data_IF_785342591383
#
_entry.id   IF_785342591383
#
_cell.length_a   1.000
_cell.length_b   1.000
_cell.length_c   1.000
_cell.angle_alpha   90.00
_cell.angle_beta   90.00
_cell.angle_gamma   90.00
#
_symmetry.space_group_name_H-M   'P 1'
#
loop_
_entity.id
_entity.type
_entity.pdbx_description
1 polymer ?
#
# COMPACT_ATOMS: atom_id res chain seq x y z
N UNK A 1 -5.24 -4.86 -44.95
CA UNK A 1 -4.19 -4.16 -44.15
C UNK A 1 -3.95 -5.56 -43.79
N UNK A 2 -2.45 -6.01 -43.15
CA UNK A 2 -2.16 -6.98 -42.21
C UNK A 2 -2.66 -6.56 -40.79
N UNK A 3 -3.68 -7.01 -40.73
CA UNK A 3 -4.16 -6.77 -38.98
C UNK A 3 -3.27 -8.17 -38.07
N UNK A 4 -2.94 -7.12 -37.21
CA UNK A 4 -1.68 -7.39 -36.74
C UNK A 4 -2.61 -8.81 -35.50
N UNK A 5 -2.04 -9.76 -35.39
CA UNK A 5 -1.96 -10.91 -34.51
C UNK A 5 -1.72 -10.89 -33.86
N UNK A 6 -1.10 -9.67 -33.04
CA UNK A 6 -0.58 -9.82 -31.26
C UNK A 6 -0.96 -8.52 -30.94
N UNK A 7 -1.21 -8.69 -29.86
CA UNK A 7 -1.49 -7.40 -28.66
C UNK A 7 -1.29 -6.85 -28.58
N UNK A 8 -1.24 -5.12 -29.05
CA UNK A 8 0.16 -4.08 -28.36
C UNK A 8 -0.37 -3.17 -27.14
N UNK A 9 0.20 -2.53 -26.59
CA UNK A 9 -0.08 -1.14 -26.33
C UNK A 9 0.77 0.10 -27.04
N UNK A 10 -0.22 1.13 -27.32
CA UNK A 10 0.09 1.93 -27.59
C UNK A 10 0.11 3.30 -26.39
N UNK A 11 1.40 4.05 -26.23
CA UNK A 11 0.97 5.52 -25.34
C UNK A 11 0.44 6.91 -25.73
N UNK A 12 -0.42 7.50 -25.37
CA UNK A 12 -0.83 8.42 -26.05
C UNK A 12 -0.40 9.70 -24.88
N UNK A 13 -0.36 10.91 -25.58
CA UNK A 13 -0.47 12.29 -25.11
C UNK A 13 -0.47 12.74 -23.55
N UNK A 14 -1.62 11.63 -23.09
CA UNK A 14 -2.14 11.40 -21.88
C UNK A 14 -1.80 10.81 -20.93
N UNK A 15 -1.05 10.81 -20.02
CA UNK A 15 -0.20 10.41 -19.06
C UNK A 15 -1.35 8.79 -18.33
N UNK A 16 -1.26 7.53 -18.89
CA UNK A 16 -1.54 6.65 -18.69
C UNK A 16 -2.87 6.40 -19.37
N UNK A 17 -3.29 7.18 -20.07
CA UNK A 17 -4.22 6.55 -21.58
C UNK A 17 -3.65 5.99 -22.15
N UNK A 18 -4.54 4.44 -22.50
CA UNK A 18 -3.71 3.79 -23.14
C UNK A 18 -4.54 2.67 -24.43
N UNK A 19 -4.05 2.96 -25.48
CA UNK A 19 -4.99 2.29 -26.57
C UNK A 19 -4.25 0.95 -26.77
N UNK A 20 -4.96 -0.12 -26.63
CA UNK A 20 -5.05 -1.32 -27.12
C UNK A 20 -5.33 -2.11 -28.19
N UNK A 21 -4.22 -2.66 -28.87
CA UNK A 21 -4.68 -3.10 -30.12
C UNK A 21 -5.04 -4.79 -29.61
N UNK A 22 -6.32 -5.02 -29.96
CA UNK A 22 -7.37 -6.43 -29.58
C UNK A 22 -6.72 -7.25 -31.03
N UNK A 23 -6.41 -8.73 -30.25
CA UNK A 23 -6.12 -10.17 -31.21
C UNK A 23 -8.48 -10.39 -31.15
N UNK A 24 -8.49 -10.33 -32.22
CA UNK A 24 -9.81 -10.73 -33.16
C UNK A 24 -9.56 -11.89 -33.89
N UNK A 25 -10.35 -13.41 -33.91
CA UNK A 25 -10.21 -13.89 -34.51
C UNK A 25 -11.55 -14.35 -35.25
N UNK A 26 -11.54 -14.70 -36.29
CA UNK A 26 -12.84 -14.67 -37.08
C UNK A 26 -12.83 -15.81 -37.84
N UNK A 27 -13.77 -16.16 -38.03
CA UNK A 27 -14.17 -17.96 -38.70
C UNK A 27 -15.95 -17.70 -39.47
N UNK A 28 -15.99 -18.79 -40.24
CA UNK A 28 -17.46 -18.75 -40.43
C UNK A 28 -18.49 -18.35 -39.70
N UNK A 29 -18.43 -18.54 -38.67
CA UNK A 29 -19.21 -18.40 -37.91
C UNK A 29 -19.39 -16.65 -37.43
N UNK A 30 -18.94 -15.95 -37.75
CA UNK A 30 -18.54 -14.84 -36.97
C UNK A 30 -16.63 -14.78 -36.40
N UNK A 31 -16.83 -13.99 -35.04
CA UNK A 31 -15.73 -13.36 -34.68
C UNK A 31 -15.15 -13.95 -33.30
N UNK A 32 -14.43 -14.18 -32.38
CA UNK A 32 -14.15 -13.92 -31.30
C UNK A 32 -13.17 -13.37 -30.92
N UNK A 33 -13.15 -12.58 -29.73
CA UNK A 33 -11.99 -11.89 -28.89
C UNK A 33 -12.58 -11.85 -27.25
N UNK A 34 -11.00 -11.97 -26.83
CA UNK A 34 -10.78 -11.94 -25.47
C UNK A 34 -10.46 -10.44 -25.25
N UNK A 35 -12.24 -9.75 -24.51
CA UNK A 35 -12.18 -8.58 -24.25
C UNK A 35 -11.06 -8.19 -23.28
N UNK A 36 -11.11 -8.88 -21.97
CA UNK A 36 -10.31 -8.62 -21.20
C UNK A 36 -9.69 -9.92 -20.72
N UNK A 37 -8.77 -10.14 -20.17
CA UNK A 37 -7.91 -10.93 -19.41
C UNK A 37 -6.96 -10.50 -18.96
N UNK A 38 -7.35 -10.58 -17.51
CA UNK A 38 -6.08 -10.04 -16.47
C UNK A 38 -4.55 -10.35 -16.79
N UNK A 39 -4.46 -11.61 -17.09
CA UNK A 39 -2.69 -11.60 -17.06
C UNK A 39 -1.84 -11.62 -18.42
N UNK A 40 -2.73 -11.62 -19.36
CA UNK A 40 -2.53 -11.67 -20.62
C UNK A 40 -2.23 -9.91 -20.75
N UNK A 41 -2.94 -8.82 -19.89
CA UNK A 41 -3.22 -7.70 -20.25
C UNK A 41 -2.16 -7.10 -19.25
N UNK A 42 -1.70 -7.39 -18.14
CA UNK A 42 -0.87 -6.64 -17.19
C UNK A 42 0.59 -7.44 -17.42
N UNK A 43 1.06 -8.28 -18.54
CA UNK A 43 1.90 -8.81 -19.19
C UNK A 43 2.12 -8.06 -19.98
N UNK A 44 1.25 -7.57 -20.84
CA UNK A 44 1.08 -6.73 -22.27
C UNK A 44 1.62 -5.16 -21.36
N UNK A 45 1.44 -4.93 -20.12
CA UNK A 45 1.74 -3.49 -19.52
C UNK A 45 0.90 -2.93 -18.52
N UNK A 46 -0.49 -2.94 -19.51
CA UNK A 46 -1.86 -2.78 -18.30
C UNK A 46 -1.72 -3.01 -17.09
N UNK A 47 -1.85 -1.66 -16.63
CA UNK A 47 -2.21 -1.60 -15.08
C UNK A 47 -3.03 -2.69 -14.72
N UNK A 48 -3.24 -3.71 -13.70
CA UNK A 48 -3.93 -4.59 -12.99
C UNK A 48 -4.87 -3.44 -12.32
N UNK A 49 -5.84 -3.19 -13.12
CA UNK A 49 -6.87 -2.22 -12.27
C UNK A 49 -8.10 -3.46 -11.56
N UNK A 50 -8.26 -4.40 -11.59
CA UNK A 50 -9.12 -5.30 -10.90
C UNK A 50 -10.72 -4.66 -11.11
N UNK A 51 -11.28 -5.39 -12.28
CA UNK A 51 -12.49 -4.72 -12.72
C UNK A 51 -13.38 -5.57 -11.71
N UNK A 52 -14.86 -4.93 -11.59
CA UNK A 52 -15.74 -5.33 -10.67
C UNK A 52 -16.72 -5.27 -11.36
N UNK A 53 -17.27 -4.31 -12.03
CA UNK A 53 -18.10 -4.19 -13.11
C UNK A 53 -18.24 -4.38 -14.12
N UNK A 54 -19.16 -4.53 -14.80
CA UNK A 54 -19.08 -4.54 -16.27
C UNK A 54 -20.49 -3.79 -16.74
N UNK A 55 -20.54 -2.89 -17.75
CA UNK A 55 -21.64 -2.29 -18.41
C UNK A 55 -21.62 -2.28 -19.90
N UNK A 56 -22.77 -1.89 -20.29
CA UNK A 56 -22.95 -2.35 -22.13
C UNK A 56 -23.78 -1.17 -22.53
N UNK A 57 -23.83 -0.66 -23.53
CA UNK A 57 -24.54 0.29 -23.79
C UNK A 57 -25.07 -0.01 -25.36
N UNK A 58 -26.13 -0.29 -25.55
CA UNK A 58 -26.37 -0.71 -27.11
C UNK A 58 -27.33 0.81 -27.48
N UNK A 59 -26.65 1.22 -28.71
CA UNK A 59 -27.09 2.62 -29.35
C UNK A 59 -27.45 2.28 -30.92
N UNK A 60 -28.82 2.24 -31.05
CA UNK A 60 -29.82 2.73 -31.95
C UNK A 60 -28.87 2.94 -33.48
N UNK A 61 -29.21 4.62 -33.76
CA UNK A 61 -28.48 5.14 -34.71
C UNK A 61 -26.82 5.67 -34.65
N UNK A 62 -26.06 6.02 -35.74
CA UNK A 62 -25.54 6.54 -35.68
C UNK A 62 -25.45 8.08 -35.46
N UNK A 63 -24.20 8.46 -35.02
CA UNK A 63 -24.30 9.60 -34.52
C UNK A 63 -25.07 10.65 -33.15
N UNK A 64 -24.79 8.77 -32.16
CA UNK A 64 -25.01 9.14 -31.04
C UNK A 64 -24.08 9.48 -30.00
N UNK A 65 -24.08 10.36 -29.19
CA UNK A 65 -22.56 10.78 -28.67
C UNK A 65 -22.93 11.32 -26.86
N UNK A 66 -22.11 10.39 -26.43
CA UNK A 66 -21.88 10.49 -24.83
C UNK A 66 -21.20 11.79 -24.03
N UNK A 67 -21.84 12.40 -22.72
CA UNK A 67 -20.98 13.41 -22.93
C UNK A 67 -19.60 13.37 -22.30
N UNK A 68 -18.51 13.99 -22.13
CA UNK A 68 -17.24 13.96 -21.23
C UNK A 68 -17.29 13.74 -19.72
N UNK A 69 -17.11 12.33 -19.45
CA UNK A 69 -17.25 12.12 -17.86
C UNK A 69 -15.89 11.86 -17.50
N UNK A 70 -15.22 12.28 -16.28
CA UNK A 70 -14.17 12.14 -15.60
C UNK A 70 -14.65 11.38 -14.51
N UNK A 71 -14.51 9.72 -14.07
CA UNK A 71 -14.70 9.20 -13.41
C UNK A 71 -13.88 9.12 -12.46
N UNK A 72 -14.02 8.75 -10.89
CA UNK A 72 -13.14 8.57 -9.97
C UNK A 72 -12.79 7.22 -9.70
N UNK A 73 -13.07 6.02 -10.74
CA UNK A 73 -12.44 4.78 -11.55
C UNK A 73 -11.75 4.68 -12.85
N UNK A 74 -10.91 3.76 -12.52
CA UNK A 74 -10.18 3.32 -13.96
C UNK A 74 -11.56 2.61 -14.89
N UNK A 75 -11.07 2.55 -16.44
CA UNK A 75 -11.88 2.15 -17.18
C UNK A 75 -11.26 1.34 -18.00
N UNK A 76 -12.03 0.26 -18.92
CA UNK A 76 -11.36 -0.77 -20.08
C UNK A 76 -12.35 -0.38 -20.83
N UNK A 77 -12.39 0.42 -21.93
CA UNK A 77 -13.57 0.50 -22.62
C UNK A 77 -13.20 -0.55 -24.22
N UNK A 78 -14.20 -0.68 -24.86
CA UNK A 78 -14.20 -1.54 -26.45
C UNK A 78 -15.14 -1.52 -26.90
N UNK A 79 -15.37 -1.96 -27.97
CA UNK A 79 -16.44 -2.45 -29.25
C UNK A 79 -17.07 -4.06 -29.08
N UNK A 80 -18.51 -4.12 -28.85
CA UNK A 80 -18.82 -5.42 -28.80
C UNK A 80 -19.57 -5.51 -30.12
N UNK A 81 -19.80 -4.51 -30.78
CA UNK A 81 -20.89 -4.84 -32.11
C UNK A 81 -20.18 -3.24 -32.94
N UNK A 82 -19.80 -3.35 -33.89
CA UNK A 82 -20.14 -1.61 -35.03
C UNK A 82 -18.84 -1.17 -34.99
N UNK A 83 -18.86 0.58 -34.46
CA UNK A 83 -17.99 1.16 -34.75
C UNK A 83 -18.50 2.92 -34.32
N UNK A 84 -17.07 3.43 -33.50
CA UNK A 84 -17.43 4.52 -32.32
C UNK A 84 -16.40 5.82 -32.58
N UNK A 85 -16.27 7.00 -32.74
CA UNK A 85 -15.01 7.81 -32.43
C UNK A 85 -15.01 8.07 -31.04
N UNK A 86 -14.14 7.24 -30.17
CA UNK A 86 -13.77 7.61 -29.08
C UNK A 86 -12.97 8.91 -28.85
N UNK A 87 -13.49 9.73 -27.58
CA UNK A 87 -12.43 11.06 -27.48
C UNK A 87 -12.14 11.05 -25.86
N UNK A 88 -10.82 11.31 -25.58
CA UNK A 88 -10.75 11.46 -24.02
C UNK A 88 -9.52 13.17 -23.97
N UNK A 89 -10.16 13.66 -23.15
CA UNK A 89 -9.81 15.34 -22.23
C UNK A 89 -9.44 14.60 -20.61
N UNK A 90 -7.88 15.13 -20.76
CA UNK A 90 -6.97 15.09 -19.31
C UNK A 90 -8.25 16.08 -18.52
N UNK A 91 -8.85 15.60 -17.63
CA UNK A 91 -9.12 17.03 -16.45
C UNK A 91 -8.85 16.81 -15.42
N UNK A 92 -7.79 16.00 -15.09
CA UNK A 92 -6.63 16.00 -13.96
C UNK A 92 -5.91 17.29 -13.64
N UNK A 93 -6.14 17.44 -12.64
CA UNK A 93 -5.11 18.82 -11.95
C UNK A 93 -3.57 18.28 -12.92
N UNK A 94 -2.64 19.52 -13.13
CA UNK A 94 -1.33 19.07 -13.76
C UNK A 94 -1.38 19.79 -15.15
N UNK A 95 0.06 19.57 -15.63
CA UNK A 95 0.42 20.50 -16.88
C UNK A 95 -0.10 20.13 -17.97
N UNK A 96 -1.16 18.76 -17.91
CA UNK A 96 -2.08 18.06 -19.62
C UNK A 96 -3.44 18.30 -19.50
N UNK A 97 -3.67 19.08 -17.89
CA UNK A 97 -5.05 19.08 -18.31
C UNK A 97 -5.64 20.00 -19.41
N UNK A 98 -6.84 19.54 -19.97
CA UNK A 98 -7.39 20.00 -21.29
C UNK A 98 -6.60 19.40 -22.33
N UNK A 99 -5.62 18.55 -22.70
CA UNK A 99 -5.25 17.65 -23.40
C UNK A 99 -6.11 16.94 -24.35
N UNK A 100 -6.07 16.34 -25.22
CA UNK A 100 -7.25 15.54 -25.56
C UNK A 100 -6.48 14.70 -26.35
N UNK A 101 -7.13 13.11 -26.55
CA UNK A 101 -6.91 12.00 -27.61
C UNK A 101 -8.10 11.60 -28.13
N UNK A 102 -7.93 11.22 -29.21
CA UNK A 102 -9.29 10.84 -29.86
C UNK A 102 -8.54 9.68 -30.41
N UNK A 103 -9.54 8.46 -30.96
CA UNK A 103 -9.51 7.14 -31.48
C UNK A 103 -10.43 6.70 -32.05
N UNK A 104 -10.43 6.16 -33.27
CA UNK A 104 -11.36 5.03 -33.91
C UNK A 104 -11.26 3.77 -33.40
N UNK A 105 -12.76 3.57 -32.34
CA UNK A 105 -12.62 1.95 -32.27
C UNK A 105 -14.01 1.51 -33.13
N UNK A 106 -13.08 0.45 -32.96
CA UNK A 106 -14.01 -0.92 -33.64
C UNK A 106 -13.80 -2.58 -32.46
N UNK A 107 -13.80 -3.63 -33.11
CA UNK A 107 -13.89 -4.96 -32.31
C UNK A 107 -12.16 -4.90 -32.08
N UNK A 108 -11.14 -4.62 -32.58
CA UNK A 108 -10.01 -4.68 -32.48
C UNK A 108 -9.55 -3.71 -31.70
N UNK A 109 -9.96 -2.71 -31.11
CA UNK A 109 -9.49 -1.41 -30.46
C UNK A 109 -10.36 -1.46 -29.27
N UNK A 110 -9.30 -1.43 -27.97
CA UNK A 110 -9.70 -1.14 -26.59
C UNK A 110 -8.84 0.00 -26.06
N UNK A 111 -9.37 0.64 -25.21
CA UNK A 111 -8.92 1.89 -24.61
C UNK A 111 -8.74 1.89 -22.95
N UNK A 112 -8.29 1.82 -22.24
CA UNK A 112 -7.57 1.75 -20.66
C UNK A 112 -7.96 3.73 -20.68
N UNK A 113 -8.76 3.98 -19.76
CA UNK A 113 -8.79 5.17 -19.09
C UNK A 113 -8.42 5.26 -17.81
N UNK A 114 -7.46 6.00 -17.53
CA UNK A 114 -7.24 6.34 -15.88
C UNK A 114 -8.23 6.96 -15.55
N UNK A 115 -8.60 6.88 -13.71
CA UNK A 115 -9.52 8.02 -13.26
C UNK A 115 -9.17 9.11 -13.36
N UNK A 116 -10.27 9.99 -13.77
CA UNK A 116 -9.98 11.78 -13.89
C UNK A 116 -9.73 11.99 -15.23
N UNK A 117 -9.37 10.80 -16.38
CA UNK A 117 -9.52 11.05 -17.67
C UNK A 117 -10.93 10.88 -18.10
N UNK A 118 -11.16 12.41 -18.99
CA UNK A 118 -12.72 12.51 -19.02
C UNK A 118 -12.98 11.46 -20.49
N UNK A 119 -14.17 10.45 -20.30
CA UNK A 119 -14.37 9.52 -21.60
C UNK A 119 -15.61 10.20 -22.15
N UNK A 120 -15.55 10.04 -23.48
CA UNK A 120 -16.33 10.67 -24.58
C UNK A 120 -16.70 9.59 -25.79
N UNK A 121 -17.87 9.14 -26.27
CA UNK A 121 -17.65 8.37 -27.39
C UNK A 121 -18.55 8.80 -28.32
N UNK A 122 -18.62 8.87 -30.03
CA UNK A 122 -19.64 8.91 -30.90
C UNK A 122 -20.15 7.88 -31.56
N UNK A 123 -21.26 7.49 -31.77
CA UNK A 123 -21.50 5.94 -33.07
C UNK A 123 -21.11 6.15 -34.03
N UNK A 124 -20.34 5.67 -35.30
CA UNK A 124 -20.23 6.24 -36.24
C UNK A 124 -21.12 5.17 -37.49
N UNK A 125 -21.78 3.87 -36.59
CA UNK A 125 -22.94 3.21 -37.54
C UNK A 125 -23.83 2.87 -36.59
N UNK A 126 -24.79 2.53 -37.33
CA UNK A 126 -25.88 2.15 -36.17
C UNK A 126 -26.03 0.88 -35.40
N UNK A 127 -26.45 0.74 -34.44
CA UNK A 127 -26.34 -0.90 -33.65
C UNK A 127 -25.12 -0.90 -32.73
N UNK A 128 -24.27 0.14 -32.58
CA UNK A 128 -23.20 -0.02 -32.34
C UNK A 128 -23.81 0.02 -30.74
N UNK A 129 -22.39 -1.54 -30.31
CA UNK A 129 -22.88 -1.56 -28.61
C UNK A 129 -21.42 -1.45 -28.35
N UNK A 130 -21.04 -0.66 -27.03
CA UNK A 130 -20.20 -0.08 -26.52
C UNK A 130 -19.96 -0.40 -25.18
N UNK A 131 -18.91 -0.68 -24.99
CA UNK A 131 -18.96 -1.84 -23.63
C UNK A 131 -17.60 -1.93 -22.73
N UNK A 132 -17.80 -1.37 -21.37
CA UNK A 132 -16.63 -1.00 -20.13
C UNK A 132 -16.82 -1.59 -19.24
N UNK A 133 -15.95 -2.06 -18.94
CA UNK A 133 -15.08 -2.53 -17.64
C UNK A 133 -14.68 -1.43 -16.49
N UNK A 134 -15.25 -1.64 -14.99
CA UNK A 134 -14.45 -0.29 -14.10
C UNK A 134 -14.20 -1.23 -13.01
N UNK A 135 -13.62 -0.44 -12.07
CA UNK A 135 -12.83 -0.87 -10.90
C UNK A 135 -13.34 -0.20 -9.63
N UNK A 136 -14.35 0.28 -9.68
CA UNK A 136 -15.07 0.77 -8.31
C UNK A 136 -16.78 0.74 -8.82
N UNK A 137 -17.69 0.53 -7.86
CA UNK A 137 -18.90 0.16 -8.05
C UNK A 137 -19.58 1.61 -8.21
N UNK A 138 -20.67 1.81 -9.46
CA UNK A 138 -21.38 2.91 -9.81
C UNK A 138 -22.45 3.24 -8.73
N UNK A 139 -22.23 4.56 -8.10
CA UNK A 139 -23.24 4.89 -7.28
C UNK A 139 -23.60 6.68 -8.05
N UNK A 140 -25.11 6.42 -7.62
CA UNK A 140 -25.52 8.00 -7.88
C UNK A 140 -25.32 9.02 -8.02
N UNK A 141 -24.90 9.04 -6.28
CA UNK A 141 -24.58 9.81 -5.26
C UNK A 141 -22.85 10.36 -5.63
N UNK A 142 -22.42 9.75 -6.54
CA UNK A 142 -20.75 9.52 -6.82
C UNK A 142 -20.90 11.17 -7.64
N UNK A 143 -19.92 12.80 -7.64
CA UNK A 143 -19.82 13.21 -8.24
C UNK A 143 -18.58 13.27 -9.65
N UNK A 144 -19.03 13.94 -10.42
CA UNK A 144 -18.28 13.46 -11.52
C UNK A 144 -17.67 14.89 -12.20
N UNK A 145 -16.75 15.17 -12.50
CA UNK A 145 -16.05 15.93 -13.33
C UNK A 145 -16.42 16.48 -14.54
N UNK A 146 -17.20 17.14 -15.63
CA UNK A 146 -17.59 16.83 -17.04
C UNK A 146 -17.23 17.52 -17.67
N UNK A 147 -16.94 17.84 -18.87
CA UNK A 147 -16.76 18.90 -19.75
C UNK A 147 -17.77 18.85 -20.77
N UNK A 148 -18.35 19.89 -21.16
CA UNK A 148 -18.85 20.33 -22.61
C UNK A 148 -18.44 19.44 -23.25
N UNK A 149 -19.43 19.04 -24.67
CA UNK A 149 -18.78 18.62 -26.15
C UNK A 149 -18.34 19.19 -26.90
N UNK A 150 -18.82 20.48 -26.87
CA UNK A 150 -19.29 21.53 -27.96
C UNK A 150 -17.89 23.12 -27.40
N UNK A 151 -17.36 22.46 -26.30
CA UNK A 151 -15.78 23.64 -25.64
C UNK A 151 -15.01 23.63 -26.89
N UNK A 152 -15.03 24.90 -26.70
CA UNK A 152 -14.04 26.03 -27.44
C UNK A 152 -12.66 25.59 -27.55
N UNK A 153 -12.05 25.45 -26.17
CA UNK A 153 -10.70 25.12 -25.75
C UNK A 153 -9.89 23.89 -26.41
N UNK A 154 -10.95 22.85 -26.08
CA UNK A 154 -10.24 21.70 -26.23
C UNK A 154 -10.65 21.07 -28.12
N UNK A 155 -11.88 21.56 -28.72
CA UNK A 155 -11.94 21.29 -29.91
C UNK A 155 -12.12 20.11 -30.11
N UNK A 156 -12.99 18.85 -29.68
CA UNK A 156 -13.13 17.81 -29.95
C UNK A 156 -13.79 17.58 -31.67
N UNK A 157 -12.61 16.98 -32.71
CA UNK A 157 -13.29 16.59 -34.08
C UNK A 157 -14.12 15.50 -34.03
N UNK A 158 -15.27 16.19 -33.82
CA UNK A 158 -16.90 15.02 -33.64
C UNK A 158 -16.79 14.71 -35.64
N UNK A 159 -16.88 13.33 -35.77
CA UNK A 159 -17.07 12.93 -36.90
C UNK A 159 -18.72 13.62 -37.74
N UNK A 160 -19.63 13.05 -36.73
CA UNK A 160 -21.21 13.40 -37.04
C UNK A 160 -21.23 15.38 -36.46
N UNK A 161 -21.63 16.48 -36.97
CA UNK A 161 -21.34 17.50 -36.11
C UNK A 161 -22.20 17.43 -35.26
N UNK A 162 -22.40 18.15 -33.87
CA UNK A 162 -22.76 18.15 -32.96
C UNK A 162 -24.41 18.49 -33.16
N UNK A 163 -24.66 18.97 -34.06
CA UNK A 163 -25.48 19.60 -34.28
C UNK A 163 -27.17 18.01 -35.65
N UNK A 164 -26.35 17.69 -35.47
CA UNK A 164 -27.13 16.57 -35.83
C UNK A 164 -26.77 15.14 -35.22
N UNK A 165 -26.04 14.94 -33.76
CA UNK A 165 -26.02 14.34 -33.15
C UNK A 165 -26.72 13.92 -32.37
N UNK A 166 -26.78 12.88 -32.08
CA UNK A 166 -28.14 12.57 -30.53
C UNK A 166 -27.67 12.53 -29.59
N UNK A 167 -27.43 13.82 -28.80
CA UNK A 167 -27.24 14.31 -27.03
C UNK A 167 -27.99 13.91 -26.37
N UNK A 168 -28.11 13.93 -24.67
CA UNK A 168 -28.90 14.20 -24.02
C UNK A 168 -28.60 15.32 -23.17
N UNK A 169 -29.24 16.08 -23.29
CA UNK A 169 -29.75 17.51 -22.43
C UNK A 169 -28.98 17.97 -21.38
N UNK A 170 -28.86 16.63 -20.47
CA UNK A 170 -27.96 16.96 -19.40
C UNK A 170 -26.52 16.98 -20.23
N UNK A 171 -25.88 16.43 -20.95
CA UNK A 171 -24.42 16.54 -21.41
C UNK A 171 -24.54 17.81 -22.11
N UNK A 172 -25.35 18.74 -22.71
CA UNK A 172 -25.55 19.79 -23.40
C UNK A 172 -24.86 21.27 -22.21
N UNK A 173 -25.87 20.77 -21.35
CA UNK A 173 -25.61 21.90 -19.94
C UNK A 173 -24.34 21.78 -19.47
N UNK A 174 -23.52 20.01 -19.79
CA UNK A 174 -21.53 20.58 -19.01
C UNK A 174 -20.99 21.64 -19.00
N UNK A 175 -20.56 22.09 -17.89
CA UNK A 175 -19.47 23.03 -18.06
C UNK A 175 -18.57 23.60 -19.01
N UNK A 176 -17.91 24.78 -19.39
CA UNK A 176 -16.60 24.46 -20.28
C UNK A 176 -15.65 24.56 -19.40
N UNK A 177 -14.13 24.35 -20.39
CA UNK A 177 -13.08 24.02 -19.57
C UNK A 177 -12.73 24.56 -18.48
N UNK A 178 -12.91 25.98 -18.61
CA UNK A 178 -12.57 27.20 -18.20
C UNK A 178 -13.33 27.49 -16.67
N UNK A 179 -14.64 26.37 -16.52
CA UNK A 179 -15.18 26.20 -15.38
C UNK A 179 -15.42 25.01 -15.12
N UNK A 180 -14.53 24.01 -15.28
CA UNK A 180 -14.15 22.48 -15.06
C UNK A 180 -13.85 22.73 -13.67
N UNK A 181 -13.78 22.33 -12.60
CA UNK A 181 -12.76 21.89 -11.58
C UNK A 181 -12.00 20.80 -11.80
N UNK A 182 -10.86 20.85 -11.82
CA UNK A 182 -9.97 20.03 -12.25
C UNK A 182 -10.08 18.48 -11.52
N UNK A 183 -10.09 17.23 -11.65
CA UNK A 183 -10.26 16.48 -10.67
C UNK A 183 -8.92 16.50 -10.46
N UNK A 184 -8.51 16.25 -8.76
CA UNK A 184 -7.69 15.95 -8.20
C UNK A 184 -6.01 14.95 -9.09
N UNK A 185 -5.43 15.43 -9.28
CA UNK A 185 -4.34 14.35 -9.85
C UNK A 185 -4.62 13.47 -8.47
N UNK A 186 -4.67 12.34 -9.03
CA UNK A 186 -4.85 11.06 -7.72
C UNK A 186 -3.94 11.20 -6.76
N UNK A 187 -4.35 11.41 -5.85
CA UNK A 187 -3.89 12.01 -4.64
C UNK A 187 -2.47 11.36 -4.45
N UNK A 188 -1.28 13.04 -4.65
CA UNK A 188 -0.18 12.28 -4.13
C UNK A 188 0.00 12.19 -2.85
N UNK A 189 0.15 11.20 -2.06
CA UNK A 189 0.23 10.90 -0.86
C UNK A 189 -1.05 11.43 0.69
N UNK A 190 -2.01 11.16 0.37
CA UNK A 190 -2.93 10.91 1.69
C UNK A 190 -2.99 9.64 2.10
N UNK A 191 -1.96 9.82 2.94
CA UNK A 191 -1.52 8.87 4.16
C UNK A 191 -2.36 8.88 5.08
N UNK A 192 -2.70 7.60 5.78
CA UNK A 192 -2.97 7.27 7.16
C UNK A 192 -2.56 7.12 8.23
N UNK A 193 -1.45 7.38 9.49
CA UNK A 193 -1.59 6.32 10.31
C UNK A 193 -1.61 6.19 11.22
N UNK A 194 -1.88 4.66 11.82
CA UNK A 194 -2.58 3.99 13.01
C UNK A 194 -1.77 3.54 14.13
N UNK A 195 -1.86 4.07 14.92
CA UNK A 195 -0.87 3.30 16.37
C UNK A 195 -0.18 4.82 16.60
N UNK A 196 -0.46 6.20 16.09
CA UNK A 196 0.11 7.21 16.48
C UNK A 196 1.00 7.90 17.43
N UNK A 197 0.41 7.27 19.20
CA UNK A 197 0.91 7.36 20.56
C UNK A 197 2.58 6.40 20.80
N UNK A 198 2.20 5.50 19.62
CA UNK A 198 3.19 4.55 20.03
C UNK A 198 4.68 5.15 19.42
N UNK A 199 6.25 4.47 19.90
CA UNK A 199 7.49 4.83 19.96
C UNK A 199 7.27 4.84 18.15
N UNK A 200 6.96 3.88 17.28
CA UNK A 200 6.96 3.96 15.87
C UNK A 200 5.98 5.38 15.11
N UNK A 201 4.77 4.88 15.94
CA UNK A 201 3.61 5.73 15.27
C UNK A 201 4.12 7.38 15.42
N UNK A 202 4.62 7.91 16.60
CA UNK A 202 5.48 9.13 16.51
C UNK A 202 6.63 9.25 15.70
N UNK A 203 7.97 8.61 15.12
CA UNK A 203 8.60 8.75 14.20
C UNK A 203 7.96 8.62 13.11
N UNK A 204 7.06 8.13 12.48
CA UNK A 204 6.20 8.37 11.56
C UNK A 204 5.40 9.67 11.02
N UNK A 205 5.21 10.05 12.81
CA UNK A 205 4.05 11.36 12.17
C UNK A 205 5.23 12.14 12.23
N UNK A 206 6.38 12.44 12.53
CA UNK A 206 7.91 13.03 12.20
C UNK A 206 7.97 12.83 10.82
N UNK A 207 8.27 11.84 10.20
CA UNK A 207 8.86 11.68 8.79
C UNK A 207 7.87 12.24 7.79
N UNK A 208 6.22 12.10 8.08
CA UNK A 208 5.14 12.62 7.18
C UNK A 208 4.18 12.94 7.88
N UNK A 209 4.72 14.48 7.35
CA UNK A 209 4.03 15.39 8.70
C UNK A 209 2.45 15.88 7.94
N UNK A 210 2.29 15.44 6.62
CA UNK A 210 1.21 15.75 6.33
C UNK A 210 0.11 14.29 6.16
N UNK A 211 0.43 13.39 6.46
CA UNK A 211 -0.25 12.19 7.02
C UNK A 211 -1.60 12.43 8.51
N UNK A 212 -3.04 12.01 8.12
CA UNK A 212 -3.79 11.68 8.92
C UNK A 212 -3.20 10.56 10.15
N UNK A 213 -2.94 11.53 11.40
CA UNK A 213 -2.71 10.38 12.03
C UNK A 213 -3.42 10.24 12.86
N UNK A 214 -3.80 8.46 13.44
CA UNK A 214 -4.88 8.37 14.23
C UNK A 214 -4.53 7.11 15.65
N UNK A 215 -4.57 8.23 16.30
CA UNK A 215 -4.41 6.66 18.32
C UNK A 215 -5.09 6.28 18.57
N UNK A 216 -4.93 5.08 19.28
CA UNK A 216 -5.72 4.39 19.63
C UNK A 216 -7.25 4.88 20.44
N UNK A 217 -7.32 5.96 20.76
CA UNK A 217 -8.51 6.54 21.23
C UNK A 217 -9.22 6.58 19.74
N UNK A 218 -8.97 7.21 18.96
CA UNK A 218 -9.72 7.57 17.30
C UNK A 218 -10.05 6.69 16.91
N UNK A 219 -9.24 5.12 16.80
CA UNK A 219 -8.85 3.80 16.29
C UNK A 219 -8.38 2.85 16.95
N UNK A 220 -9.56 2.01 17.83
CA UNK A 220 -9.18 0.69 18.19
C UNK A 220 -9.44 -0.73 17.27
N UNK A 221 -7.48 -1.22 16.77
CA UNK A 221 -7.99 -2.57 16.14
C UNK A 221 -8.90 -3.39 16.54
N UNK A 222 -8.97 -3.38 17.80
CA UNK A 222 -9.77 -4.62 18.53
C UNK A 222 -11.25 -4.24 18.35
N UNK A 223 -11.82 -3.05 18.04
CA UNK A 223 -12.86 -2.91 17.87
C UNK A 223 -13.37 -2.99 16.17
N UNK A 224 -13.87 -3.92 15.54
CA UNK A 224 -14.41 -4.65 14.50
C UNK A 224 -14.94 -3.55 13.21
N UNK A 225 -16.06 -3.01 14.94
CA UNK A 225 -17.10 -1.87 13.75
C UNK A 225 -16.38 -0.34 13.31
N UNK A 226 -15.58 -0.21 14.41
CA UNK A 226 -14.78 1.09 14.35
C UNK A 226 -13.70 0.91 13.17
N UNK A 227 -13.04 -0.05 12.84
CA UNK A 227 -11.84 -0.81 11.71
C UNK A 227 -13.17 -0.49 10.37
N UNK A 228 -14.26 -0.97 10.31
CA UNK A 228 -15.10 -1.18 9.11
C UNK A 228 -15.36 0.30 8.46
N UNK A 229 -16.19 1.10 9.67
CA UNK A 229 -16.29 2.54 9.50
C UNK A 229 -15.40 3.17 9.26
N UNK A 230 -13.97 3.17 8.89
CA UNK A 230 -12.61 4.23 8.25
C UNK A 230 -13.10 4.30 7.21
N UNK A 231 -13.11 5.76 6.74
CA UNK A 231 -13.32 6.25 5.73
C UNK A 231 -11.68 6.02 4.92
N UNK A 232 -11.99 5.32 3.89
CA UNK A 232 -10.38 5.23 3.36
C UNK A 232 -10.69 5.90 1.61
N UNK A 233 -12.06 6.26 1.40
CA UNK A 233 -12.28 6.00 0.08
C UNK A 233 -11.21 7.31 -0.92
N UNK A 234 -10.44 8.27 0.09
CA UNK A 234 -9.53 9.39 -0.33
C UNK A 234 -8.27 8.97 0.13
N UNK A 235 -7.95 7.49 0.65
CA UNK A 235 -6.69 6.90 1.48
C UNK A 235 -6.02 6.52 0.45
N UNK A 236 -4.63 6.69 -0.38
CA UNK A 236 -3.62 6.08 -0.78
C UNK A 236 -3.27 5.35 0.32
N UNK A 237 -2.65 5.25 1.11
CA UNK A 237 -2.10 4.57 2.08
C UNK A 237 -2.20 4.55 3.18
N UNK A 238 -2.30 3.19 3.87
CA UNK A 238 -2.57 3.44 5.73
C UNK A 238 -1.47 2.11 5.62
N UNK A 239 -0.99 3.09 7.07
CA UNK A 239 0.68 2.59 7.92
C UNK A 239 -0.14 2.34 8.99
N UNK A 240 -0.07 1.40 9.18
CA UNK A 240 -0.19 0.25 10.54
C UNK A 240 0.73 0.30 11.67
N UNK A 241 1.02 1.10 12.38
CA UNK A 241 2.11 0.99 13.46
C UNK A 241 1.69 1.21 15.03
N UNK A 242 0.17 0.38 14.75
CA UNK A 242 -0.41 -0.03 15.74
C UNK A 242 -0.03 -1.92 16.09
N UNK A 243 0.00 -2.36 17.20
CA UNK A 243 0.42 -3.58 17.65
C UNK A 243 -0.29 -4.30 19.38
N UNK A 244 -0.24 -5.03 19.85
CA UNK A 244 0.20 -5.07 20.91
C UNK A 244 1.62 -5.40 21.06
N UNK A 245 1.81 -5.22 22.15
CA UNK A 245 3.79 -5.23 22.02
C UNK A 245 4.54 -5.88 23.44
N UNK A 246 3.15 -6.29 24.55
CA UNK A 246 3.62 -6.82 25.52
C UNK A 246 4.04 -8.04 25.79
N UNK A 247 5.00 -8.95 25.55
CA UNK A 247 4.99 -10.15 24.72
C UNK A 247 4.82 -11.15 26.23
N UNK A 248 5.39 -11.07 27.16
CA UNK A 248 5.35 -11.89 28.32
C UNK A 248 3.69 -11.61 28.86
N UNK A 249 3.02 -10.59 28.79
CA UNK A 249 1.64 -10.46 28.99
C UNK A 249 0.55 -11.10 28.40
N UNK A 250 1.43 -11.66 26.83
CA UNK A 250 0.20 -12.19 25.92
C UNK A 250 0.33 -13.91 26.15
N UNK A 251 1.24 -14.16 27.53
CA UNK A 251 0.91 -15.36 27.68
C UNK A 251 -0.17 -15.75 28.71
N UNK A 252 -0.37 -14.46 29.35
CA UNK A 252 -1.75 -14.68 30.36
C UNK A 252 -3.26 -14.90 29.46
N UNK A 253 -4.22 -15.52 30.24
CA UNK A 253 -5.15 -15.89 29.84
C UNK A 253 -5.75 -14.52 28.96
N UNK A 254 -6.19 -13.36 29.19
CA UNK A 254 -6.38 -11.79 29.09
C UNK A 254 -5.36 -11.60 28.06
N UNK A 255 -4.15 -11.03 28.57
CA UNK A 255 -3.54 -10.65 27.16
C UNK A 255 -3.09 -11.45 25.68
N UNK A 256 -3.07 -13.16 25.80
CA UNK A 256 -3.95 -13.85 24.90
C UNK A 256 -4.91 -13.30 23.86
N UNK A 257 -6.01 -12.79 24.29
CA UNK A 257 -7.10 -12.51 23.97
C UNK A 257 -6.81 -10.60 23.17
N UNK A 258 -6.30 -10.15 23.48
CA UNK A 258 -5.56 -9.16 23.17
C UNK A 258 -4.50 -8.98 22.79
N UNK A 259 -3.67 -9.87 22.46
CA UNK A 259 -2.46 -9.69 21.35
C UNK A 259 -3.57 -10.46 19.86
N UNK A 260 -4.17 -11.98 20.29
CA UNK A 260 -4.93 -11.95 18.69
C UNK A 260 -5.85 -11.12 18.38
N UNK A 261 -7.13 -10.28 19.41
CA UNK A 261 -7.60 -9.13 18.69
C UNK A 261 -6.80 -7.87 17.85
N UNK A 262 -5.55 -7.73 18.50
CA UNK A 262 -4.77 -6.64 18.19
C UNK A 262 -3.78 -6.75 17.36
N UNK A 263 -3.42 -8.00 16.91
CA UNK A 263 -2.30 -7.95 16.35
C UNK A 263 -2.78 -9.18 15.13
N UNK A 264 -3.48 -9.95 15.05
CA UNK A 264 -4.20 -10.96 13.97
C UNK A 264 -5.55 -10.45 13.87
N UNK A 265 -6.94 -10.18 14.33
CA UNK A 265 -8.09 -10.00 14.24
C UNK A 265 -8.16 -8.68 13.53
N UNK A 266 -7.90 -7.82 14.26
CA UNK A 266 -8.26 -6.24 13.60
C UNK A 266 -6.80 -5.99 12.40
N UNK A 267 -5.87 -6.77 12.25
CA UNK A 267 -5.00 -6.45 11.07
C UNK A 267 -5.73 -7.27 9.92
N UNK A 268 -6.19 -8.17 9.99
CA UNK A 268 -7.33 -8.79 9.26
C UNK A 268 -8.73 -8.15 8.55
N UNK A 269 -9.09 -7.40 9.88
CA UNK A 269 -10.49 -6.48 9.60
C UNK A 269 -9.78 -5.27 8.44
N UNK A 270 -8.55 -4.49 8.71
CA UNK A 270 -8.02 -3.89 8.16
C UNK A 270 -7.70 -4.10 6.73
N UNK A 271 -6.59 -5.08 6.46
CA UNK A 271 -6.19 -5.71 5.50
C UNK A 271 -7.39 -5.71 4.28
N UNK A 272 -8.71 -6.01 5.17
CA UNK A 272 -9.53 -6.47 3.91
C UNK A 272 -10.16 -4.76 3.51
N UNK A 273 -10.26 -3.90 4.62
CA UNK A 273 -11.00 -2.85 4.21
C UNK A 273 -9.99 -1.98 3.11
N UNK A 274 -8.21 -2.10 3.69
CA UNK A 274 -7.41 -1.57 2.56
C UNK A 274 -7.53 -2.46 0.95
N UNK A 275 -7.70 -3.17 1.28
CA UNK A 275 -8.42 -4.16 -0.29
C UNK A 275 -9.28 -4.09 -1.00
N UNK A 276 -10.29 -3.51 -0.51
CA UNK A 276 -11.64 -2.91 -0.86
C UNK A 276 -11.31 -1.51 -1.10
N UNK A 277 -10.88 -0.99 -1.00
CA UNK A 277 -10.42 0.54 -1.53
C UNK A 277 -9.41 0.67 -1.98
N UNK A 278 -8.57 -0.15 -2.74
CA UNK A 278 -7.13 -0.51 -3.00
C UNK A 278 -5.96 0.34 -2.71
N UNK A 279 -6.12 0.52 -1.26
CA UNK A 279 -4.75 1.45 -0.42
C UNK A 279 -3.94 0.34 -0.70
N UNK A 280 -2.70 1.26 -0.65
CA UNK A 280 -1.61 0.46 -0.22
C UNK A 280 -1.37 0.61 1.21
N UNK A 281 -1.12 -1.33 1.96
CA UNK A 281 -0.90 -1.44 3.48
C UNK A 281 0.52 -1.44 3.80
N UNK A 282 0.87 -0.43 4.38
CA UNK A 282 1.80 -0.89 5.35
C UNK A 282 2.03 -1.56 6.86
N UNK A 283 2.33 -2.46 6.92
CA UNK A 283 2.21 -3.30 8.39
C UNK A 283 3.68 -3.38 9.09
N UNK A 284 3.66 -3.28 10.33
CA UNK A 284 5.20 -3.65 10.95
C UNK A 284 4.42 -5.14 11.84
N UNK A 285 5.78 -6.09 11.42
CA UNK A 285 5.73 -7.50 12.14
C UNK A 285 6.93 -7.66 13.47
N UNK A 286 7.57 -9.03 13.36
CA UNK A 286 8.30 -8.86 14.22
C UNK A 286 9.27 -9.97 13.77
N UNK A 287 10.30 -10.30 14.74
CA UNK A 287 11.21 -11.38 14.43
C UNK A 287 10.99 -12.72 15.08
N UNK A 288 9.56 -12.50 16.30
CA UNK A 288 9.07 -13.64 16.67
C UNK A 288 8.18 -14.16 16.19
N UNK A 289 7.89 -14.16 14.88
CA UNK A 289 7.06 -15.40 13.82
C UNK A 289 8.38 -16.39 13.29
N UNK A 290 10.03 -16.16 13.97
CA UNK A 290 10.10 -17.16 12.96
C UNK A 290 10.70 -18.03 14.82
N UNK A 291 11.45 -19.05 15.11
CA UNK A 291 11.59 -19.91 16.32
C UNK A 291 13.40 -19.72 16.68
N UNK A 292 14.25 -19.00 15.75
CA UNK A 292 15.55 -18.70 16.15
C UNK A 292 16.44 -19.47 15.40
N UNK A 293 15.81 -20.99 15.47
CA UNK A 293 16.87 -21.74 14.81
C UNK A 293 17.86 -21.33 13.55
N UNK A 294 17.46 -21.02 12.82
CA UNK A 294 17.94 -20.40 11.49
C UNK A 294 19.02 -19.50 12.07
N UNK A 295 20.33 -19.29 10.87
CA UNK A 295 21.35 -18.40 11.40
C UNK A 295 20.52 -17.16 11.37
N UNK A 296 20.16 -16.73 10.12
CA UNK A 296 19.41 -15.12 9.64
C UNK A 296 18.39 -15.44 8.47
N UNK A 297 17.29 -15.31 8.89
CA UNK A 297 15.96 -16.25 8.45
C UNK A 297 15.82 -15.13 7.47
N UNK A 298 15.39 -15.65 5.94
CA UNK A 298 15.34 -14.59 4.65
C UNK A 298 13.91 -14.18 4.66
N UNK A 299 13.06 -13.55 4.13
CA UNK A 299 11.17 -13.12 3.97
C UNK A 299 10.77 -14.44 3.70
N UNK A 300 11.19 -15.31 3.03
CA UNK A 300 10.34 -16.46 2.42
C UNK A 300 10.59 -17.53 3.35
N UNK A 301 11.16 -17.27 4.59
CA UNK A 301 11.18 -18.39 5.89
C UNK A 301 10.07 -18.79 5.91
N UNK A 302 9.57 -19.96 6.44
CA UNK A 302 8.48 -20.62 6.51
C UNK A 302 8.32 -19.92 8.37
N UNK A 303 6.95 -19.18 8.36
CA UNK A 303 6.92 -19.11 10.21
C UNK A 303 6.59 -19.66 11.32
N UNK A 304 7.62 -20.19 12.13
CA UNK A 304 7.63 -20.97 13.29
C UNK A 304 7.76 -20.42 14.65
N UNK A 305 6.69 -19.78 14.92
CA UNK A 305 6.49 -18.76 16.27
C UNK A 305 6.63 -19.22 17.60
N UNK A 306 7.28 -19.23 18.39
CA UNK A 306 7.38 -19.94 19.86
C UNK A 306 6.75 -19.69 20.76
N UNK A 307 5.90 -17.97 21.10
CA UNK A 307 5.02 -17.60 22.05
C UNK A 307 3.57 -17.23 21.52
N UNK A 308 2.56 -16.73 22.34
CA UNK A 308 1.53 -15.95 21.89
C UNK A 308 1.50 -15.04 21.39
N UNK A 309 2.22 -13.88 21.77
CA UNK A 309 2.98 -12.49 20.86
C UNK A 309 3.69 -13.19 19.24
N UNK A 310 4.14 -13.68 19.01
CA UNK A 310 5.09 -14.70 17.72
C UNK A 310 4.15 -14.98 16.64
N UNK A 311 2.89 -15.80 17.71
CA UNK A 311 1.88 -16.35 16.78
C UNK A 311 1.03 -15.45 16.40
N UNK A 312 0.73 -14.16 17.29
CA UNK A 312 -0.62 -13.01 16.35
C UNK A 312 0.28 -12.20 15.93
N UNK A 313 1.22 -11.99 15.57
CA UNK A 313 2.13 -11.47 14.48
C UNK A 313 2.02 -12.37 13.25
N UNK A 314 2.48 -13.51 13.27
CA UNK A 314 2.31 -14.50 12.40
C UNK A 314 0.94 -14.39 11.49
N UNK A 315 -0.06 -14.62 12.55
CA UNK A 315 -1.24 -14.77 11.74
C UNK A 315 -2.05 -13.06 10.86
N UNK A 316 -1.13 -12.07 11.87
CA UNK A 316 -0.82 -10.72 11.05
C UNK A 316 -0.39 -10.60 9.85
N UNK A 317 0.68 -11.11 9.72
CA UNK A 317 1.36 -11.38 8.41
C UNK A 317 1.01 -11.84 7.36
N UNK A 318 0.19 -12.98 7.63
CA UNK A 318 -0.67 -14.47 6.69
C UNK A 318 -1.67 -13.22 5.98
N UNK A 319 -2.93 -12.35 7.15
CA UNK A 319 -3.43 -11.57 6.33
C UNK A 319 -3.31 -10.37 5.58
N UNK A 320 -1.97 -10.27 5.72
CA UNK A 320 -1.69 -8.70 4.75
C UNK A 320 -0.77 -9.13 3.65
N UNK A 321 -0.03 -10.47 3.87
CA UNK A 321 0.81 -10.74 3.05
C UNK A 321 -0.37 -11.34 1.42
N UNK A 322 -1.67 -11.55 1.50
CA UNK A 322 -2.73 -11.83 0.59
C UNK A 322 -3.02 -10.74 -0.51
N UNK A 323 -2.57 -9.23 0.40
CA UNK A 323 -3.05 -7.53 -0.40
C UNK A 323 -2.14 -7.69 -1.87
N UNK A 324 -2.27 -7.82 -2.34
CA UNK A 324 -1.43 -7.03 -3.81
C UNK A 324 -0.93 -5.99 -3.55
N UNK A 325 -1.48 -4.98 -2.64
CA UNK A 325 -0.72 -3.50 -2.68
C UNK A 325 0.13 -3.60 -0.80
N UNK A 326 0.94 -4.36 -1.04
CA UNK A 326 1.51 -4.27 0.49
C UNK A 326 3.25 -4.35 0.81
N UNK A 327 3.34 -3.28 1.89
CA UNK A 327 4.53 -3.81 2.66
C UNK A 327 4.78 -3.94 4.14
N UNK A 328 5.07 -5.69 4.13
CA UNK A 328 5.12 -6.40 5.83
C UNK A 328 6.49 -6.11 6.56
N UNK A 329 6.34 -5.24 7.10
CA UNK A 329 7.91 -5.46 7.70
C UNK A 329 8.24 -5.54 8.73
N UNK A 330 8.97 -6.52 8.52
CA UNK A 330 9.32 -7.35 9.92
C UNK A 330 10.36 -6.96 10.60
N UNK A 331 10.37 -6.53 11.68
CA UNK A 331 11.54 -5.77 12.69
C UNK A 331 11.60 -6.73 13.81
N UNK A 332 12.85 -5.94 14.29
CA UNK A 332 13.34 -6.67 16.04
C UNK A 332 13.63 -5.10 16.98
N UNK A 333 13.78 -5.88 18.28
CA UNK A 333 14.63 -4.77 19.05
C UNK A 333 14.19 -3.77 19.33
N UNK A 334 13.35 -3.01 19.26
CA UNK A 334 12.42 -1.27 18.46
C UNK A 334 12.99 -0.53 19.55
N UNK A 335 13.68 0.74 19.25
CA UNK A 335 14.14 1.58 19.92
C UNK A 335 13.59 2.93 19.71
N UNK A 336 13.14 3.81 19.99
CA UNK A 336 12.43 5.21 19.64
C UNK A 336 11.85 5.52 21.45
N UNK A 337 11.06 6.81 21.26
CA UNK A 337 10.37 7.65 22.00
C UNK A 337 9.35 6.75 22.98
N UNK A 338 9.82 6.02 23.84
CA UNK A 338 8.86 5.19 25.46
C UNK A 338 9.54 4.69 25.57
N UNK A 339 8.90 3.72 26.54
CA UNK A 339 9.38 2.74 27.18
C UNK A 339 10.35 1.61 26.33
N UNK A 340 11.66 1.26 26.26
CA UNK A 340 12.23 0.70 26.06
C UNK A 340 13.76 0.01 26.97
N UNK A 341 14.47 -0.88 26.32
CA UNK A 341 15.60 -2.02 26.94
C UNK A 341 16.46 -1.16 27.18
N UNK A 342 17.05 0.13 26.16
CA UNK A 342 17.88 1.11 26.27
C UNK A 342 17.71 1.76 27.33
N UNK A 343 16.70 2.92 27.43
CA UNK A 343 15.80 3.74 28.56
C UNK A 343 16.26 3.09 29.94
N UNK A 344 15.86 1.83 29.60
CA UNK A 344 15.62 0.80 31.33
C UNK A 344 16.80 0.76 31.48
N UNK A 345 18.15 0.45 30.82
CA UNK A 345 19.65 0.04 31.25
C UNK A 345 19.94 1.34 31.79
N UNK A 346 19.75 2.66 31.11
CA UNK A 346 20.02 3.32 31.46
C UNK A 346 19.85 4.16 32.92
N UNK A 347 18.78 4.00 32.91
CA UNK A 347 17.99 4.14 34.44
C UNK A 347 18.40 3.57 35.53
N UNK A 348 19.08 2.09 35.19
CA UNK A 348 19.42 1.61 35.99
C UNK A 348 20.89 1.73 36.55
N UNK A 349 21.94 1.75 35.20
CA UNK A 349 23.11 2.91 35.26
C UNK A 349 23.20 4.35 36.23
N UNK A 350 22.40 4.84 36.36
CA UNK A 350 22.19 5.70 37.09
C UNK A 350 21.81 6.07 38.20
N UNK A 351 20.98 4.75 38.63
CA UNK A 351 20.51 4.45 39.99
C UNK A 351 21.47 3.58 40.64
N UNK A 352 22.82 2.97 39.90
CA UNK A 352 23.59 2.38 40.39
C UNK A 352 23.38 0.83 40.84
N UNK A 353 22.21 0.48 39.60
CA UNK A 353 21.93 -1.44 40.38
C UNK A 353 22.31 -1.92 38.79
N UNK A 354 22.77 -2.99 39.46
CA UNK A 354 23.87 -3.73 38.92
C UNK A 354 22.75 -5.09 37.97
N UNK A 355 22.47 -5.08 36.86
CA UNK A 355 21.48 -5.98 36.80
C UNK A 355 22.25 -7.41 36.33
N UNK A 356 20.92 -8.47 36.21
CA UNK A 356 21.41 -9.38 35.39
C UNK A 356 21.05 -9.71 33.86
N UNK A 357 21.65 -9.81 32.91
CA UNK A 357 21.23 -9.43 31.72
C UNK A 357 21.73 -11.06 30.79
N UNK A 358 20.55 -11.19 29.78
CA UNK A 358 21.11 -12.05 28.73
C UNK A 358 22.25 -12.16 27.86
N UNK A 359 22.48 -13.42 27.37
CA UNK A 359 24.06 -12.89 26.58
C UNK A 359 23.66 -13.98 25.71
N UNK A 360 22.70 -14.96 25.57
CA UNK A 360 22.73 -16.33 24.73
C UNK A 360 21.41 -15.77 23.54
N UNK A 361 20.74 -14.60 23.95
CA UNK A 361 20.10 -13.95 22.98
C UNK A 361 20.40 -13.29 22.11
N UNK A 362 20.58 -13.51 20.57
CA UNK A 362 21.57 -12.49 19.56
C UNK A 362 20.74 -12.03 18.84
N UNK A 363 20.68 -10.18 18.54
CA UNK A 363 20.32 -9.61 17.61
C UNK A 363 20.14 -8.19 17.23
N UNK A 364 19.66 -7.23 16.52
CA UNK A 364 19.88 -6.00 16.06
C UNK A 364 18.76 -5.05 16.90
N UNK A 365 19.22 -3.96 17.62
CA UNK A 365 18.62 -2.83 17.46
C UNK A 365 18.02 -2.75 16.45
N UNK A 366 16.63 -1.81 16.22
CA UNK A 366 16.23 -1.36 15.74
C UNK A 366 15.76 0.26 15.73
N UNK A 367 16.14 1.23 15.62
CA UNK A 367 15.69 2.67 15.74
C UNK A 367 14.00 3.20 15.19
N UNK A 368 13.47 3.52 16.02
CA UNK A 368 12.05 4.00 15.23
C UNK A 368 12.30 4.84 14.18
N UNK A 369 13.37 5.41 13.98
CA UNK A 369 14.14 6.87 13.00
C UNK A 369 14.20 5.73 11.52
N UNK A 370 14.47 4.46 11.84
CA UNK A 370 15.05 3.79 11.11
C UNK A 370 14.15 2.90 10.24
N UNK A 371 13.25 2.71 11.05
CA UNK A 371 11.92 2.26 10.18
C UNK A 371 10.74 2.72 9.61
N UNK A 372 11.04 4.58 9.94
CA UNK A 372 10.28 5.33 9.28
C UNK A 372 11.30 5.87 8.14
N UNK A 373 12.50 5.62 7.93
CA UNK A 373 13.64 6.08 6.72
C UNK A 373 12.53 4.83 5.48
N UNK A 374 12.99 3.59 6.46
CA UNK A 374 13.13 2.52 4.96
C UNK A 374 11.36 2.37 4.87
N UNK A 375 10.65 2.74 5.74
CA UNK A 375 9.03 3.14 5.53
C UNK A 375 8.90 3.99 4.16
N UNK A 376 9.77 5.45 4.43
CA UNK A 376 9.51 6.17 3.37
C UNK A 376 10.29 6.19 2.02
N UNK A 377 11.33 5.24 1.67
CA UNK A 377 12.10 5.11 0.97
C UNK A 377 11.57 3.72 0.15
N UNK A 378 10.52 2.80 0.61
CA UNK A 378 9.56 1.73 -0.31
C UNK A 378 8.28 2.86 -0.77
N UNK A 379 7.92 3.77 0.25
CA UNK A 379 6.64 4.19 -0.31
C UNK A 379 7.17 5.17 -1.60
N UNK A 380 8.18 5.70 -1.49
CA UNK A 380 8.71 6.72 -2.90
C UNK A 380 9.23 5.98 -3.69
N UNK A 381 9.25 4.81 -4.08
CA UNK A 381 9.12 4.49 -5.38
C UNK A 381 10.46 2.74 -5.48
N UNK A 382 9.47 2.00 -6.92
CA UNK A 382 10.08 1.24 -7.44
C UNK A 382 10.36 0.13 -6.69
N UNK A 383 10.17 0.02 -5.40
CA UNK A 383 10.16 -1.31 -4.28
C UNK A 383 8.82 -2.50 -4.66
N UNK A 384 9.06 -3.64 -5.50
CA UNK A 384 7.70 -4.24 -5.24
C UNK A 384 7.33 -4.71 -3.81
N UNK A 385 5.97 -4.70 -3.68
CA UNK A 385 5.05 -5.25 -2.56
C UNK A 385 5.69 -6.51 -1.98
N UNK A 386 5.55 -6.23 -0.75
CA UNK A 386 5.65 -7.70 -0.18
C UNK A 386 6.48 -7.30 1.03
N UNK A 387 6.85 -8.92 1.44
CA UNK A 387 7.49 -8.98 3.08
C UNK A 387 9.26 -8.24 2.88
N UNK A 388 9.65 -7.20 3.72
CA UNK A 388 10.72 -6.83 3.74
C UNK A 388 10.70 -6.99 5.33
N UNK A 389 12.78 -7.18 5.90
CA UNK A 389 13.05 -7.26 6.70
C UNK A 389 13.84 -6.01 7.28
N UNK A 390 13.16 -5.39 8.45
CA UNK A 390 13.88 -4.16 8.50
C UNK A 390 14.52 -3.96 10.13
N UNK A 391 15.72 -3.59 9.95
CA UNK A 391 16.56 -3.71 11.16
C UNK A 391 17.37 -2.49 10.77
N UNK A 392 18.25 -2.05 11.89
CA UNK A 392 19.57 -1.09 11.41
C UNK A 392 20.80 -2.26 11.18
N UNK A 393 21.57 -2.16 10.34
CA UNK A 393 22.81 -3.20 10.39
C UNK A 393 23.85 -2.69 10.47
N UNK A 394 24.84 -3.15 10.47
CA UNK A 394 26.02 -3.53 11.84
C UNK A 394 25.93 -5.13 12.16
N UNK A 395 27.07 -5.58 13.12
CA UNK A 395 27.42 -6.82 13.90
C UNK A 395 26.26 -7.21 14.85
N UNK A 396 25.70 -8.02 14.91
CA UNK A 396 24.56 -8.18 15.79
C UNK A 396 25.20 -8.38 17.23
N UNK A 397 24.58 -8.40 18.37
CA UNK A 397 24.75 -8.27 19.47
C UNK A 397 23.62 -8.82 20.50
N UNK A 398 24.24 -9.31 21.46
CA UNK A 398 23.22 -9.92 22.26
C UNK A 398 23.06 -8.72 23.57
N UNK A 399 21.86 -9.26 24.38
CA UNK A 399 21.11 -7.87 25.24
C UNK A 399 22.30 -7.34 26.10
N UNK A 400 23.34 -8.46 26.56
CA UNK A 400 24.18 -7.79 28.15
C UNK A 400 25.43 -7.06 27.25
N UNK A 401 25.68 -7.22 25.91
CA UNK A 401 26.54 -6.60 25.16
C UNK A 401 26.20 -5.31 24.82
N UNK A 402 24.56 -4.97 24.73
CA UNK A 402 23.83 -3.49 24.37
C UNK A 402 23.92 -3.18 25.85
N UNK A 403 24.02 -3.76 26.81
CA UNK A 403 23.75 -2.96 28.18
C UNK A 403 25.00 -2.41 28.50
N UNK A 404 25.88 -3.19 28.40
CA UNK A 404 27.22 -2.77 28.95
C UNK A 404 27.85 -2.08 28.30
N UNK A 405 27.71 -1.38 26.84
CA UNK A 405 28.06 -0.30 25.95
C UNK A 405 26.90 1.53 26.61
N UNK A 406 25.77 0.51 27.28
CA UNK A 406 24.71 1.97 27.96
C UNK A 406 25.31 2.25 29.08
N UNK A 407 25.80 0.97 30.05
CA UNK A 407 26.62 1.21 31.20
C UNK A 407 27.66 2.16 31.46
N UNK A 408 28.94 1.94 30.47
CA UNK A 408 29.81 2.56 29.92
C UNK A 408 29.47 3.82 28.93
N UNK A 409 28.45 4.14 28.79
CA UNK A 409 27.93 5.47 28.24
C UNK A 409 28.10 6.36 29.45
N UNK A 410 27.35 5.59 30.63
CA UNK A 410 26.81 6.29 31.84
C UNK A 410 28.14 6.49 32.58
N UNK A 411 28.80 6.05 32.25
CA UNK A 411 30.49 6.20 33.45
C UNK A 411 30.34 4.81 34.82
N UNK A 412 29.56 3.88 34.16
CA UNK A 412 29.98 2.91 35.14
C UNK A 412 30.48 1.57 34.14
N UNK A 413 31.07 0.61 35.42
CA UNK A 413 32.13 -0.42 34.62
C UNK A 413 30.93 -1.19 33.79
N UNK A 414 31.48 -1.81 32.96
CA UNK A 414 30.91 -3.04 32.22
C UNK A 414 30.36 -4.07 32.73
N UNK A 415 31.72 -4.68 33.89
CA UNK A 415 31.04 -5.82 34.57
C UNK A 415 29.93 -5.64 35.96
N UNK A 416 29.85 -4.93 35.87
CA UNK A 416 28.28 -3.75 36.54
C UNK A 416 27.02 -4.47 36.07
N UNK A 417 27.43 -5.25 34.75
CA UNK A 417 26.20 -6.35 34.05
C UNK A 417 26.72 -7.42 34.26
N UNK A 418 25.52 -8.20 34.43
CA UNK A 418 25.97 -9.85 35.55
C UNK A 418 25.03 -10.26 33.80
N UNK A 419 26.39 -11.22 33.01
CA UNK A 419 25.79 -11.91 32.03
C UNK A 419 25.08 -13.18 32.09
N UNK A 420 23.81 -13.38 31.89
CA UNK A 420 22.91 -15.12 32.45
C UNK A 420 22.73 -15.58 31.36
N UNK A 421 22.36 -16.78 31.30
CA UNK A 421 21.72 -17.59 30.02
C UNK A 421 20.02 -17.29 30.25
N UNK A 422 19.18 -17.17 29.11
CA UNK A 422 17.79 -16.96 28.92
C UNK A 422 16.93 -18.32 29.29
N UNK A 423 17.71 -19.42 30.61
CA UNK A 423 17.37 -20.67 30.89
C UNK A 423 17.78 -19.81 32.44
N UNK A 424 18.52 -19.22 32.81
CA UNK A 424 19.00 -18.79 34.46
C UNK A 424 17.93 -17.88 34.27
N UNK A 425 17.98 -16.57 33.17
CA UNK A 425 16.80 -15.53 33.53
C UNK A 425 15.34 -16.17 33.55
N UNK A 426 15.30 -17.12 32.96
CA UNK A 426 13.66 -17.42 33.01
C UNK A 426 13.29 -18.06 34.43
N UNK A 427 13.88 -19.05 35.11
CA UNK A 427 14.22 -19.36 36.33
C UNK A 427 13.92 -18.54 37.42
N UNK A 428 14.42 -17.56 37.30
CA UNK A 428 14.52 -16.50 38.34
C UNK A 428 13.16 -15.11 38.37
N UNK A 429 12.78 -15.58 36.91
CA UNK A 429 11.64 -14.51 37.01
C UNK A 429 9.84 -15.29 37.07
N UNK A 430 10.24 -16.35 37.12
CA UNK A 430 8.64 -16.96 36.98
C UNK A 430 8.17 -17.26 35.57
N UNK A 431 9.24 -17.85 35.12
CA UNK A 431 8.70 -18.12 33.41
C UNK A 431 8.30 -16.69 32.50
N UNK A 432 9.38 -16.80 31.76
CA UNK A 432 9.26 -15.74 30.66
C UNK A 432 8.17 -16.15 29.33
N UNK A 433 7.54 -15.94 28.54
CA UNK A 433 7.68 -16.40 27.23
C UNK A 433 8.69 -16.60 26.60
N UNK A 434 8.45 -17.31 25.84
CA UNK A 434 9.23 -18.11 25.14
C UNK A 434 9.71 -17.22 24.04
N UNK A 435 11.55 -16.90 23.96
CA UNK A 435 12.20 -15.91 22.80
C UNK A 435 12.84 -16.85 21.92
N UNK A 436 12.55 -16.14 20.73
CA UNK A 436 14.06 -16.87 19.88
C UNK A 436 15.45 -16.88 20.40
N UNK A 437 16.27 -17.36 20.35
CA UNK A 437 17.53 -17.82 20.66
C UNK A 437 18.40 -16.33 19.44
N UNK A 438 17.96 -16.63 18.31
CA UNK A 438 18.70 -15.41 17.52
C UNK A 438 17.56 -14.81 17.11
N UNK A 439 17.73 -13.96 16.67
CA UNK A 439 16.57 -12.32 16.08
C UNK A 439 17.52 -11.58 15.05
N UNK A 440 18.46 -12.15 14.49
CA UNK A 440 18.95 -11.41 13.65
C UNK A 440 18.46 -11.87 11.90
N UNK A 441 17.93 -10.79 11.54
CA UNK A 441 17.28 -10.85 10.11
C UNK A 441 18.26 -10.40 8.98
N UNK A 442 17.96 -11.31 7.79
CA UNK A 442 18.80 -11.06 6.80
C UNK A 442 18.33 -9.81 6.00
N UNK A 443 19.18 -9.00 5.53
CA UNK A 443 18.62 -7.54 4.88
C UNK A 443 18.59 -7.44 3.48
N UNK A 444 19.13 -8.40 3.11
CA UNK A 444 19.62 -8.37 1.35
C UNK A 444 18.60 -7.56 0.76
N UNK A 445 16.94 -8.21 0.43
CA UNK A 445 16.14 -7.95 -0.22
C UNK A 445 16.03 -6.20 0.08
N UNK A 446 15.40 -5.70 0.82
CA UNK A 446 15.97 -4.38 1.42
C UNK A 446 17.29 -3.35 1.02
N UNK A 447 18.27 -4.07 1.37
CA UNK A 447 19.42 -3.27 0.19
C UNK A 447 19.21 -3.37 -1.12
N UNK A 448 18.59 -4.33 -1.72
CA UNK A 448 18.33 -4.14 -3.30
C UNK A 448 17.63 -3.70 -3.72
N UNK A 449 16.55 -2.88 -2.66
CA UNK A 449 15.96 -1.53 -3.15
C UNK A 449 16.63 -0.39 -3.02
N UNK A 450 18.12 -0.27 -2.61
CA UNK A 450 19.15 0.81 -2.86
C UNK A 450 19.00 1.45 -1.28
N UNK A 451 18.39 1.14 -0.29
CA UNK A 451 18.31 1.82 0.79
C UNK A 451 19.57 1.08 1.53
N UNK A 452 20.31 1.81 2.08
CA UNK A 452 21.45 1.14 3.29
C UNK A 452 21.30 1.18 4.80
N UNK A 453 21.25 -0.09 5.37
CA UNK A 453 20.66 0.13 6.94
C UNK A 453 21.72 1.16 7.48
N UNK A 454 21.63 2.20 8.44
CA UNK A 454 22.40 2.51 9.50
C UNK A 454 22.81 1.47 10.43
N UNK A 455 24.04 1.39 10.70
CA UNK A 455 24.80 0.76 11.84
C UNK A 455 24.14 0.88 12.99
N UNK A 456 23.82 -0.17 13.52
CA UNK A 456 23.37 -0.15 14.86
C UNK A 456 23.93 0.39 16.12
N UNK A 457 25.10 0.45 16.15
CA UNK A 457 26.42 0.60 17.12
C UNK A 457 26.48 2.45 17.10
N UNK A 458 26.64 2.87 15.87
CA UNK A 458 26.87 4.13 15.62
C UNK A 458 25.20 5.03 16.25
N UNK A 459 23.99 4.33 15.50
CA UNK A 459 22.80 4.64 15.77
C UNK A 459 22.38 4.72 17.84
N UNK A 460 23.01 3.47 18.11
CA UNK A 460 22.73 3.91 19.85
C UNK A 460 23.29 4.74 20.62
N UNK A 461 24.76 4.99 20.19
CA UNK A 461 25.98 6.14 20.42
C UNK A 461 24.93 7.49 20.14
N UNK A 462 24.36 7.74 18.93
CA UNK A 462 23.69 8.53 18.83
C UNK A 462 22.59 9.36 19.31
N UNK A 463 21.53 7.74 19.41
CA UNK A 463 20.42 8.02 20.95
C UNK A 463 20.98 8.17 21.97
N UNK A 464 21.75 7.71 22.74
CA UNK A 464 22.41 8.01 23.69
C UNK A 464 23.08 9.70 24.02
N UNK A 465 23.46 10.14 23.37
CA UNK A 465 23.99 11.20 23.35
C UNK A 465 22.54 12.45 22.90
N UNK A 466 21.89 12.37 21.97
CA UNK A 466 20.79 13.01 21.83
C UNK A 466 19.49 13.02 23.15
N UNK A 467 19.62 12.02 24.01
CA UNK A 467 18.89 12.07 25.16
C UNK A 467 19.85 12.04 26.80
N UNK A 468 20.48 12.48 26.24
CA UNK A 468 21.45 13.20 27.85
C UNK A 468 20.57 14.51 27.95
#
# INVERSE_FOLDING_TARGET
>A
MSVSTHPAIRHTAIPGLLVVDLAVHGDSRGWFKENWQRAKMTDLGLPDFGPVQHSVAHNGPAGVTRGVHAEPWDKFVSIVHGRAFGAWVDLREGPTFGTVHTEQLDEHTAVFVPRGVGNSYQTLVPETVYSYLVNAHWSPDAAYTMLNLADETVAIPWPVPLSEAVVSDKDLAHPRLGAVAPVPAAPSGRTVVLGAGGQLGRALSAALPSARVLSRAELDLTDRAAVEALDLSAVDTVINAAAFTQVDRAETADGRRQAWAANATGVAVLAAAAARHGCTLVHYSSDYVYDGTGQEPGEDEPLAPLGVYGQSKAAGDLAVSVLPRHYLLRTSWVVGEGGNFVRTMRRLAREGVEPRVVDDQVGRLTFTEELARATVHLLAGHAAYGTYHVTNGGEPGSWAQIARRVFAHEGRPESAVHAVSAAEYGAATGGAAPRPDRSVLDLTRLRETGFEPQDQWAALEGYLRATD
#
